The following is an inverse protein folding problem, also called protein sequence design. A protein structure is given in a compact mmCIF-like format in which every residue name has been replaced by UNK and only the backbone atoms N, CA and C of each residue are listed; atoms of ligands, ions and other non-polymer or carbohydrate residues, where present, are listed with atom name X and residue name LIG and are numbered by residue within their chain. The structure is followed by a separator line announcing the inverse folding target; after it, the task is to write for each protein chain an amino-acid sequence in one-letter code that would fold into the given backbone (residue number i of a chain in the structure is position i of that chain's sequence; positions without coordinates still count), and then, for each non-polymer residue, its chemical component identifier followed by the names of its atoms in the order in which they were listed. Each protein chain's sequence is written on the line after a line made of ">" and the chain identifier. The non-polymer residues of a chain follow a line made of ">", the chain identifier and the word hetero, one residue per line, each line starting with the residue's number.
data_IF_883527723089
#
_entry.id   IF_883527723089
#
_cell.length_a   1.000
_cell.length_b   1.000
_cell.length_c   1.000
_cell.angle_alpha   90.00
_cell.angle_beta   90.00
_cell.angle_gamma   90.00
#
_symmetry.space_group_name_H-M   'P 1'
#
loop_
_entity.id
_entity.type
_entity.pdbx_description
1 polymer ?
#
# COMPACT_ATOMS: atom_id res chain seq x y z
N UNK A 1 -4.40 14.62 -6.79
CA UNK A 1 -4.72 13.78 -6.13
C UNK A 1 -5.34 12.94 -7.36
N UNK A 2 -5.41 11.26 -7.17
CA UNK A 2 -6.30 10.29 -7.83
C UNK A 2 -7.95 10.37 -7.34
N UNK A 3 -8.75 10.48 -7.44
CA UNK A 3 -10.05 9.93 -6.56
C UNK A 3 -10.49 8.67 -5.96
N UNK A 4 -10.67 8.39 -5.31
CA UNK A 4 -11.01 6.47 -4.87
C UNK A 4 -12.01 6.54 -5.72
N UNK A 5 -11.89 5.48 -6.54
CA UNK A 5 -13.47 4.99 -7.38
C UNK A 5 -13.17 3.46 -7.15
N UNK A 6 -14.06 2.67 -7.87
CA UNK A 6 -14.28 1.24 -7.99
C UNK A 6 -13.33 0.93 -9.48
N UNK A 7 -13.05 1.51 -9.89
CA UNK A 7 -12.39 1.41 -11.25
C UNK A 7 -11.12 0.39 -11.27
N UNK A 8 -10.27 0.52 -10.23
CA UNK A 8 -9.23 -0.01 -10.46
C UNK A 8 -9.18 -1.29 -9.05
N UNK A 9 -10.40 -1.33 -9.06
CA UNK A 9 -10.48 -2.68 -7.08
C UNK A 9 -10.35 -2.68 -6.14
N UNK A 10 -10.84 -3.64 -5.41
CA UNK A 10 -10.13 -3.61 -3.78
C UNK A 10 -8.62 -4.34 -3.82
N UNK A 11 -8.04 -3.84 -3.00
CA UNK A 11 -6.74 -4.69 -3.40
C UNK A 11 -6.68 -5.79 -2.59
N UNK A 12 -6.53 -6.97 -3.52
CA UNK A 12 -6.58 -8.47 -3.16
C UNK A 12 -5.72 -8.60 -1.54
N UNK A 13 -4.49 -7.99 -1.45
CA UNK A 13 -4.17 -8.61 0.27
C UNK A 13 -4.97 -8.64 0.90
N UNK A 14 -5.51 -7.81 1.38
CA UNK A 14 -6.79 -7.66 1.93
C UNK A 14 -7.51 -8.75 2.36
N UNK A 15 -8.16 -9.18 0.91
CA UNK A 15 -9.39 -10.10 0.87
C UNK A 15 -8.50 -11.87 1.62
N UNK A 16 -6.95 -12.16 0.70
CA UNK A 16 -6.49 -13.41 0.96
C UNK A 16 -5.66 -13.16 2.47
N UNK A 17 -5.77 -12.31 3.26
CA UNK A 17 -5.58 -12.06 4.96
C UNK A 17 -6.49 -12.67 5.93
N UNK A 18 -7.85 -12.60 5.33
CA UNK A 18 -9.22 -12.54 5.69
C UNK A 18 -9.44 -14.29 5.91
N UNK A 19 -9.62 -14.94 6.98
CA UNK A 19 -10.05 -16.47 6.75
C UNK A 19 -11.37 -16.57 5.19
N UNK A 20 -11.60 -17.77 4.92
CA UNK A 20 -12.25 -18.44 3.67
C UNK A 20 -13.17 -17.41 3.76
N UNK A 21 -14.16 -17.84 4.91
CA UNK A 21 -15.69 -17.43 5.23
C UNK A 21 -16.04 -15.78 5.54
N UNK A 22 -14.77 -15.37 5.51
CA UNK A 22 -14.85 -13.69 6.40
C UNK A 22 -14.30 -12.85 5.20
N UNK A 23 -13.44 -13.66 4.14
CA UNK A 23 -13.35 -13.25 2.66
C UNK A 23 -14.71 -13.19 1.86
N UNK A 24 -15.30 -13.83 1.87
CA UNK A 24 -16.56 -14.25 0.77
C UNK A 24 -17.31 -12.73 1.82
N UNK A 25 -17.61 -12.78 2.93
CA UNK A 25 -18.43 -12.24 3.60
C UNK A 25 -18.20 -10.69 2.83
N UNK A 26 -16.99 -10.27 3.20
CA UNK A 26 -15.94 -8.95 2.82
C UNK A 26 -16.68 -8.41 1.46
N UNK A 27 -16.49 -9.94 0.36
CA UNK A 27 -16.46 -9.50 -1.08
C UNK A 27 -18.05 -8.76 -1.43
N UNK A 28 -18.69 -9.52 -0.64
CA UNK A 28 -20.27 -9.43 -0.50
C UNK A 28 -20.92 -7.91 -0.19
N UNK A 29 -19.64 -7.40 1.13
CA UNK A 29 -20.00 -6.35 1.46
C UNK A 29 -19.26 -5.25 0.57
N UNK A 30 -18.64 -4.92 -0.16
CA UNK A 30 -17.80 -4.74 -0.99
C UNK A 30 -18.63 -4.26 -2.20
N UNK A 31 -18.94 -5.43 -2.68
CA UNK A 31 -19.65 -5.47 -4.07
C UNK A 31 -20.90 -4.26 -3.53
N UNK A 32 -22.08 -4.82 -2.04
CA UNK A 32 -23.14 -4.15 -2.29
C UNK A 32 -22.89 -2.36 -1.73
N UNK A 33 -21.97 -2.37 -0.93
CA UNK A 33 -21.65 -0.99 -1.25
C UNK A 33 -21.03 -0.26 -2.41
N UNK A 34 -20.04 -0.65 -3.74
CA UNK A 34 -20.28 -0.23 -4.82
C UNK A 34 -21.47 -0.04 -5.25
N UNK A 35 -22.69 -0.98 -5.10
CA UNK A 35 -23.74 -1.00 -5.32
C UNK A 35 -24.33 0.15 -5.65
N UNK A 36 -24.58 0.36 -3.90
CA UNK A 36 -25.03 1.54 -3.33
C UNK A 36 -24.42 2.86 -4.16
N UNK A 37 -23.28 3.01 -3.90
CA UNK A 37 -22.28 4.20 -4.30
C UNK A 37 -22.86 4.79 -6.02
N UNK A 38 -23.01 3.85 -7.08
CA UNK A 38 -23.79 3.96 -7.73
C UNK A 38 -24.75 4.79 -7.98
N UNK A 39 -25.72 4.36 -7.25
CA UNK A 39 -27.36 4.30 -6.72
C UNK A 39 -27.42 5.82 -6.45
N UNK A 40 -26.37 6.75 -6.06
CA UNK A 40 -26.33 7.85 -5.44
C UNK A 40 -26.53 8.60 -6.84
N UNK A 41 -26.05 8.34 -7.92
CA UNK A 41 -26.42 9.39 -8.66
C UNK A 41 -25.33 10.63 -8.38
N UNK A 42 -24.70 10.42 -7.39
CA UNK A 42 -23.67 11.82 -6.79
C UNK A 42 -22.36 11.56 -8.00
N UNK A 43 -21.54 13.21 -7.88
CA UNK A 43 -20.25 13.66 -8.39
C UNK A 43 -19.23 12.51 -7.81
N UNK A 44 -18.33 12.27 -8.88
CA UNK A 44 -17.40 11.31 -8.58
C UNK A 44 -16.73 11.92 -6.88
N UNK A 45 -16.35 13.17 -6.86
CA UNK A 45 -15.96 13.46 -5.85
C UNK A 45 -16.62 13.48 -4.53
N UNK A 46 -17.50 13.15 -4.49
CA UNK A 46 -19.19 13.04 -3.45
C UNK A 46 -18.99 11.39 -3.64
N UNK A 47 -19.06 10.55 -4.49
CA UNK A 47 -18.69 9.13 -3.98
C UNK A 47 -17.37 8.92 -3.24
N UNK A 48 -16.54 9.42 -3.64
CA UNK A 48 -14.69 8.98 -3.00
C UNK A 48 -14.88 8.84 -1.56
N UNK A 49 -16.04 8.80 -0.89
CA UNK A 49 -16.00 9.61 0.98
C UNK A 49 -16.98 8.32 1.46
N UNK A 50 -17.51 7.61 0.24
CA UNK A 50 -18.32 6.61 0.71
C UNK A 50 -17.61 5.28 0.62
N UNK A 51 -16.52 5.13 -0.25
CA UNK A 51 -15.84 3.84 -0.58
C UNK A 51 -14.73 3.40 0.48
N UNK A 52 -14.95 2.19 1.03
CA UNK A 52 -13.75 1.75 1.81
C UNK A 52 -12.48 2.07 1.59
N UNK A 53 -11.77 2.12 2.66
CA UNK A 53 -10.16 2.47 2.55
C UNK A 53 -9.83 0.76 2.16
N UNK A 54 -9.00 0.92 0.81
CA UNK A 54 -8.57 -0.45 0.23
C UNK A 54 -8.48 -0.45 -1.18
N UNK A 55 -9.35 0.47 -1.60
CA UNK A 55 -9.21 0.46 -3.06
C UNK A 55 -8.01 0.86 -3.81
N UNK A 56 -7.33 0.58 -4.91
CA UNK A 56 -6.27 0.88 -5.66
C UNK A 56 -6.23 1.96 -6.47
N UNK A 57 -5.74 2.87 -6.21
CA UNK A 57 -5.24 4.04 -6.82
C UNK A 57 -4.26 4.20 -8.12
N UNK A 58 -4.55 5.08 -9.07
CA UNK A 58 -3.43 4.97 -9.97
C UNK A 58 -2.54 6.13 -9.48
N UNK A 59 -0.95 6.01 -9.33
CA UNK A 59 -0.61 7.08 -8.37
C UNK A 59 0.42 6.99 -9.41
N UNK A 60 0.97 8.69 -9.87
CA UNK A 60 2.41 8.47 -10.17
C UNK A 60 3.16 9.39 -9.32
N UNK A 61 4.64 8.97 -8.82
CA UNK A 61 5.54 8.94 -7.81
C UNK A 61 6.85 9.76 -9.19
N UNK A 62 7.19 11.17 -8.70
CA UNK A 62 8.06 11.21 -9.21
C UNK A 62 9.15 11.99 -8.34
N UNK A 63 10.69 11.62 -8.19
CA UNK A 63 11.60 12.66 -7.15
C UNK A 63 12.79 12.35 -7.77
N UNK A 64 13.56 12.98 -7.18
CA UNK A 64 15.02 12.74 -7.37
C UNK A 64 16.19 11.22 -7.04
N UNK A 65 16.88 11.22 -7.65
CA UNK A 65 17.75 9.84 -6.60
C UNK A 65 17.85 9.46 -5.84
N UNK A 66 18.38 10.48 -4.88
CA UNK A 66 18.14 10.76 -3.04
C UNK A 66 17.22 10.36 -2.59
N UNK A 67 15.80 10.97 -3.26
CA UNK A 67 14.70 10.92 -2.72
C UNK A 67 13.95 9.59 -2.43
N UNK A 68 14.31 9.17 -4.09
CA UNK A 68 13.68 7.56 -4.02
C UNK A 68 14.28 6.56 -3.12
N UNK A 69 15.45 6.80 -3.14
CA UNK A 69 16.08 5.65 -2.06
C UNK A 69 16.07 5.98 -1.16
N UNK A 70 15.75 7.03 -0.57
CA UNK A 70 15.49 7.09 1.11
C UNK A 70 14.02 6.77 1.10
N UNK A 71 13.11 6.98 0.39
CA UNK A 71 11.92 6.28 0.65
C UNK A 71 11.52 4.83 0.46
N UNK A 72 12.26 3.98 -0.25
CA UNK A 72 12.45 2.33 -0.52
C UNK A 72 13.05 2.16 0.54
N UNK A 73 14.49 2.81 1.01
CA UNK A 73 14.84 1.95 2.50
C UNK A 73 13.79 2.16 3.44
N UNK A 74 13.60 3.29 3.62
CA UNK A 74 12.47 3.56 5.09
C UNK A 74 11.05 2.61 4.80
N UNK A 75 10.70 2.48 3.40
CA UNK A 75 8.84 1.92 3.23
C UNK A 75 9.23 0.62 3.09
N UNK A 76 10.35 -0.52 2.37
CA UNK A 76 10.71 -1.53 1.99
C UNK A 76 11.10 -2.24 3.44
N UNK A 77 11.27 -1.50 4.71
CA UNK A 77 10.85 -2.46 5.81
C UNK A 77 9.52 -3.66 6.39
N UNK A 78 10.09 -4.31 7.12
CA UNK A 78 8.86 -4.69 7.39
C UNK A 78 8.19 -4.51 8.54
N UNK A 79 8.49 -3.62 9.16
CA UNK A 79 7.08 -2.58 9.81
C UNK A 79 6.09 -1.84 8.71
N UNK A 80 6.33 -1.80 7.56
CA UNK A 80 5.34 -0.84 6.62
C UNK A 80 4.66 -2.04 6.45
N UNK A 81 3.10 -1.41 6.24
CA UNK A 81 2.02 -2.16 5.88
C UNK A 81 2.26 -2.82 4.02
N UNK A 82 2.10 -4.01 4.67
CA UNK A 82 2.46 -5.05 2.97
C UNK A 82 1.89 -4.23 1.79
N UNK A 83 0.71 -4.06 1.50
CA UNK A 83 0.88 -3.13 0.45
C UNK A 83 1.48 -1.70 -0.24
N UNK A 84 2.33 -1.20 0.75
CA UNK A 84 3.34 -0.32 0.34
C UNK A 84 4.46 -0.76 0.40
N UNK A 85 4.39 -1.87 1.64
CA UNK A 85 6.18 -2.79 1.69
C UNK A 85 6.28 -3.13 -0.18
N UNK A 86 5.25 -3.82 -0.54
CA UNK A 86 5.18 -4.32 -1.79
C UNK A 86 5.82 -3.66 -3.04
N UNK A 87 4.93 -2.10 -3.21
CA UNK A 87 5.31 -0.90 -3.52
C UNK A 87 7.06 -0.26 -3.63
N UNK A 88 7.20 -0.52 -2.27
CA UNK A 88 8.72 0.21 -2.32
C UNK A 88 9.51 -1.05 -2.47
N UNK A 89 9.65 -2.00 -2.74
CA UNK A 89 10.65 -2.85 -3.15
C UNK A 89 10.70 -3.23 -4.59
N UNK A 90 9.37 -2.92 -5.14
CA UNK A 90 9.68 -2.79 -6.46
C UNK A 90 10.09 -1.48 -7.22
N UNK A 91 9.89 -0.58 -6.64
CA UNK A 91 10.79 0.43 -6.89
C UNK A 91 12.60 0.73 -6.65
N UNK A 92 12.54 -0.28 -5.30
CA UNK A 92 14.20 -0.46 -5.49
C UNK A 92 14.63 -1.54 -6.04
N UNK A 93 14.17 -2.57 -6.68
CA UNK A 93 14.34 -3.27 -7.48
C UNK A 93 14.73 -2.77 -9.23
N UNK A 94 14.04 -1.70 -9.84
CA UNK A 94 13.77 -1.23 -11.11
C UNK A 94 15.16 -0.17 -10.84
N UNK A 95 14.95 0.75 -9.46
CA UNK A 95 16.28 1.23 -8.98
C UNK A 95 17.44 0.63 -9.05
N UNK A 96 17.47 -0.56 -8.78
CA UNK A 96 18.88 -1.12 -8.94
C UNK A 96 19.13 -1.90 -10.50
N UNK A 97 18.26 -2.20 -11.22
CA UNK A 97 18.13 -2.19 -12.23
C UNK A 97 19.25 -1.42 -12.74
N UNK A 98 18.60 0.05 -12.62
CA UNK A 98 18.62 1.06 -13.57
C UNK A 98 20.03 1.59 -13.19
N UNK A 99 20.52 1.19 -12.06
CA UNK A 99 22.27 2.41 -11.29
C UNK A 99 23.10 1.20 -10.34
N UNK A 100 22.63 0.31 -10.32
CA UNK A 100 23.74 -0.26 -9.56
C UNK A 100 25.38 -1.05 -10.30
N UNK A 101 24.92 -0.81 -11.63
CA UNK A 101 26.30 -0.65 -12.61
C UNK A 101 26.83 0.73 -12.50
N UNK A 102 26.52 1.50 -11.76
CA UNK A 102 27.10 3.19 -11.46
C UNK A 102 27.67 2.84 -10.21
N UNK A 103 27.17 2.56 -8.81
CA UNK A 103 27.78 2.33 -8.16
C UNK A 103 26.51 2.48 -6.93
N UNK A 104 25.64 2.48 -7.24
CA UNK A 104 24.45 2.66 -6.20
C UNK A 104 24.44 1.18 -5.70
N UNK A 105 24.06 2.02 -3.97
CA UNK A 105 23.71 0.82 -3.42
C UNK A 105 23.02 1.12 -2.45
N UNK A 106 21.39 0.51 -2.08
CA UNK A 106 20.66 0.29 -1.25
C UNK A 106 20.89 -0.44 0.29
N UNK A 107 20.12 0.00 1.08
CA UNK A 107 20.12 -0.96 2.43
C UNK A 107 18.94 -1.28 2.77
N UNK A 108 18.21 -2.41 1.83
CA UNK A 108 17.57 -3.09 2.35
C UNK A 108 17.04 -3.80 3.76
N UNK A 109 15.69 -3.87 4.22
CA UNK A 109 15.93 -5.03 5.13
C UNK A 109 15.70 -6.47 4.56
N UNK A 110 16.61 -6.92 4.84
CA UNK A 110 16.80 -8.67 3.88
C UNK A 110 15.75 -9.65 4.12
N UNK A 111 14.78 -9.41 5.83
CA UNK A 111 13.94 -10.50 6.15
C UNK A 111 12.64 -9.75 6.32
N UNK A 112 12.15 -9.02 5.02
CA UNK A 112 10.61 -8.65 5.50
C UNK A 112 9.48 -9.28 5.35
N UNK A 113 9.43 -10.61 5.53
CA UNK A 113 8.53 -11.49 5.97
C UNK A 113 8.68 -12.12 7.88
N UNK A 114 9.47 -11.53 7.81
CA UNK A 114 9.74 -12.14 9.66
C UNK A 114 8.60 -11.30 10.94
N UNK A 115 7.95 -12.16 11.46
CA UNK A 115 7.25 -11.69 11.93
C UNK A 115 8.15 -11.57 13.32
N UNK A 116 8.07 -10.16 14.07
CA UNK A 116 8.79 -9.79 14.74
C UNK A 116 7.85 -9.41 15.88
N UNK A 117 7.75 -9.80 16.99
CA UNK A 117 6.88 -9.59 18.36
C UNK A 117 7.29 -8.57 19.06
N UNK A 118 8.61 -8.38 19.36
CA UNK A 118 9.08 -6.78 19.22
C UNK A 118 8.48 -5.23 18.70
N UNK A 119 7.73 -5.60 17.24
CA UNK A 119 6.78 -4.63 16.79
C UNK A 119 5.55 -4.14 17.46
N UNK A 120 5.23 -4.85 18.72
CA UNK A 120 4.10 -5.02 19.62
C UNK A 120 4.53 -4.01 21.06
N UNK A 121 5.61 -3.90 20.50
CA UNK A 121 6.91 -2.80 21.96
C UNK A 121 7.13 -1.71 21.20
N UNK A 122 7.13 -1.44 20.01
CA UNK A 122 7.75 -0.24 19.61
C UNK A 122 6.27 0.74 19.49
N UNK A 123 6.86 1.81 20.83
CA UNK A 123 6.05 2.99 21.45
C UNK A 123 6.77 4.05 21.01
N UNK A 124 5.91 5.13 20.59
CA UNK A 124 6.89 6.33 20.51
C UNK A 124 6.73 7.09 21.57
N UNK A 125 7.98 6.74 22.27
CA UNK A 125 8.54 7.62 23.41
C UNK A 125 8.90 8.96 23.14
N UNK A 126 8.19 10.18 23.79
CA UNK A 126 8.86 11.59 23.73
C UNK A 126 10.15 11.72 24.00
N UNK A 127 10.70 12.42 22.67
CA UNK A 127 12.45 12.09 23.26
C UNK A 127 12.10 13.73 23.93
N UNK A 128 13.07 13.57 24.98
CA UNK A 128 14.09 14.64 25.87
C UNK A 128 14.75 15.52 25.11
#
# INVERSE_FOLDING_TARGET
>A
MPLVTAAHGFHPWYLRELPEQVADDARALIARQESAIAALGASPEIEQYYYAMGYRLPNQLTGTLPSLVYLVELRATRFVHPTLRHRARQIAADLMGSFEGYGLVLHLDTEPNRFDARRGEHDIVKKE
#
